data_IF_078737319939
#
_entry.id   IF_078737319939
#
_cell.length_a   1.000
_cell.length_b   1.000
_cell.length_c   1.000
_cell.angle_alpha   90.00
_cell.angle_beta   90.00
_cell.angle_gamma   90.00
#
_symmetry.space_group_name_H-M   'P 1'
#
loop_
_entity.id
_entity.type
_entity.pdbx_description
1 polymer ?
#
# COMPACT_ATOMS: atom_id res chain seq x y z
N UNK A 1 19.72 -6.08 13.15
CA UNK A 1 18.70 -6.46 13.30
C UNK A 1 17.88 -5.89 13.36
N UNK A 2 17.27 -5.27 12.51
CA UNK A 2 15.79 -4.18 12.27
C UNK A 2 14.94 -4.72 12.57
N UNK A 3 14.12 -4.80 13.83
CA UNK A 3 12.42 -5.17 14.06
C UNK A 3 11.99 -5.25 12.84
N UNK A 4 11.12 -6.01 12.26
CA UNK A 4 9.93 -5.82 11.57
C UNK A 4 8.91 -5.53 12.04
N UNK A 5 8.30 -4.03 12.20
CA UNK A 5 6.91 -3.98 13.23
C UNK A 5 6.07 -5.26 13.41
N UNK A 6 5.73 -5.43 13.86
CA UNK A 6 4.07 -5.77 14.65
C UNK A 6 3.25 -4.83 14.96
N UNK A 7 3.50 -3.42 14.49
CA UNK A 7 2.70 -2.80 14.19
C UNK A 7 2.11 -2.65 13.29
N UNK A 8 0.62 -2.37 13.33
CA UNK A 8 -0.16 -2.36 11.52
C UNK A 8 0.07 -0.74 11.34
N UNK A 9 -0.83 -0.72 10.22
CA UNK A 9 -0.02 0.50 9.38
C UNK A 9 -1.79 1.37 9.49
N UNK A 10 -1.70 2.86 9.21
CA UNK A 10 -2.89 3.31 8.77
C UNK A 10 -3.04 3.71 7.61
N UNK A 11 -4.24 3.47 6.94
CA UNK A 11 -4.69 3.24 5.47
C UNK A 11 -4.74 5.23 5.40
N UNK A 12 -3.57 5.92 5.25
CA UNK A 12 -3.55 7.22 4.79
C UNK A 12 -2.71 7.64 3.92
N UNK A 13 -2.93 8.37 2.94
CA UNK A 13 -1.73 8.81 2.02
C UNK A 13 -0.18 9.46 2.48
N UNK A 14 0.62 9.40 2.30
CA UNK A 14 2.39 9.39 2.99
C UNK A 14 2.40 8.51 3.94
N UNK A 15 1.55 7.68 4.49
CA UNK A 15 1.73 6.55 5.46
C UNK A 15 3.37 5.68 4.61
N UNK A 16 4.72 6.17 5.34
CA UNK A 16 5.62 4.96 5.11
C UNK A 16 5.09 3.66 5.45
N UNK A 17 5.28 2.53 4.00
CA UNK A 17 5.16 1.00 4.31
C UNK A 17 5.90 0.22 3.44
N UNK A 18 6.19 -0.81 3.83
CA UNK A 18 7.66 -1.54 3.08
C UNK A 18 6.99 -2.99 2.57
N UNK A 19 7.11 -3.29 1.40
CA UNK A 19 6.85 -4.25 0.99
C UNK A 19 7.96 -5.08 1.31
N UNK A 20 7.89 -6.55 2.20
CA UNK A 20 8.80 -7.61 1.99
C UNK A 20 8.46 -8.43 1.24
N UNK A 21 9.29 -9.51 0.61
CA UNK A 21 8.76 -10.52 -0.15
C UNK A 21 10.15 -11.09 -0.18
N UNK A 22 9.82 -12.74 -0.29
CA UNK A 22 11.48 -13.81 -0.40
C UNK A 22 12.16 -12.94 0.92
N UNK A 23 12.38 -12.04 2.06
CA UNK A 23 13.35 -11.92 2.91
C UNK A 23 13.83 -10.79 2.24
N UNK A 24 13.71 -9.76 1.50
CA UNK A 24 14.16 -8.67 0.94
C UNK A 24 12.79 -7.55 1.04
N UNK A 25 13.23 -6.40 1.56
CA UNK A 25 12.44 -5.66 2.04
C UNK A 25 12.50 -4.18 0.94
N UNK A 26 11.38 -3.89 0.42
CA UNK A 26 11.85 -2.19 -0.56
C UNK A 26 10.79 -1.18 0.36
N UNK A 27 11.18 -0.05 0.31
CA UNK A 27 11.08 0.72 0.62
C UNK A 27 9.67 1.26 0.17
N UNK A 28 8.97 1.78 0.54
CA UNK A 28 7.51 2.58 -0.09
C UNK A 28 6.43 3.17 0.54
N UNK A 29 5.58 3.92 0.08
CA UNK A 29 4.81 4.74 0.83
C UNK A 29 2.90 4.56 0.25
N UNK A 30 2.25 4.71 1.11
CA UNK A 30 0.55 4.42 0.45
C UNK A 30 0.37 5.64 0.58
N UNK A 31 -0.16 5.72 -0.96
CA UNK A 31 -1.22 6.47 -1.31
C UNK A 31 -2.60 6.69 -1.20
N UNK A 32 -3.33 7.19 -1.12
CA UNK A 32 -4.48 7.20 -0.98
C UNK A 32 -5.57 8.18 -2.02
N UNK A 33 -6.38 7.58 -2.96
CA UNK A 33 -7.31 8.19 -4.11
C UNK A 33 -8.63 7.90 -3.23
N UNK A 34 -9.04 9.28 -3.94
CA UNK A 34 -10.66 9.57 -3.59
C UNK A 34 -11.39 9.29 -5.01
N UNK A 35 -12.37 8.09 -5.21
CA UNK A 35 -12.92 7.99 -6.61
C UNK A 35 -14.48 7.85 -6.38
N UNK A 36 -15.46 9.21 -5.99
CA UNK A 36 -16.49 9.62 -5.95
C UNK A 36 -16.44 8.64 -4.55
N UNK A 37 -17.61 7.27 -3.89
CA UNK A 37 -17.29 7.04 -2.44
C UNK A 37 -16.82 6.37 -1.69
N UNK A 38 -15.71 5.71 -3.14
CA UNK A 38 -14.49 5.11 -3.00
C UNK A 38 -13.62 5.24 -2.96
N UNK A 39 -12.45 4.42 -1.70
CA UNK A 39 -11.03 5.14 -1.28
C UNK A 39 -10.35 4.28 -1.83
N UNK A 40 -9.25 4.46 -2.92
CA UNK A 40 -8.34 3.67 -3.52
C UNK A 40 -6.95 3.23 -2.69
N UNK A 41 -6.32 2.56 -2.13
CA UNK A 41 -5.02 2.58 -2.02
C UNK A 41 -4.24 2.07 -2.95
N UNK A 42 -2.86 2.86 -3.07
CA UNK A 42 -2.24 2.60 -4.29
C UNK A 42 -0.45 2.38 -2.93
N UNK A 43 0.14 1.38 -3.36
CA UNK A 43 1.95 1.60 -2.62
C UNK A 43 2.76 2.23 -4.12
N UNK A 44 3.45 2.95 -3.67
CA UNK A 44 4.46 3.69 -4.68
C UNK A 44 5.66 3.09 -3.87
N UNK A 45 6.97 2.71 -4.76
CA UNK A 45 8.01 2.29 -4.13
C UNK A 45 8.79 3.44 -4.24
N UNK A 46 9.74 3.70 -3.07
CA UNK A 46 10.82 4.75 -2.89
C UNK A 46 11.31 5.26 -4.14
N UNK A 47 11.41 6.06 -5.01
CA UNK A 47 12.49 6.48 -6.14
C UNK A 47 11.73 6.27 -7.19
N UNK A 48 10.59 5.44 -7.31
CA UNK A 48 10.03 5.42 -8.71
C UNK A 48 8.93 6.28 -8.60
N UNK A 49 7.57 6.50 -10.16
CA UNK A 49 6.98 6.51 -10.34
C UNK A 49 5.39 5.73 -10.41
N UNK A 50 5.85 4.78 -10.72
CA UNK A 50 5.08 3.80 -10.69
C UNK A 50 4.27 3.50 -9.04
N UNK A 51 2.61 3.18 -9.57
CA UNK A 51 2.19 2.95 -8.38
C UNK A 51 1.21 1.84 -8.20
N UNK A 52 1.09 0.97 -7.83
CA UNK A 52 0.20 -0.84 -7.28
C UNK A 52 -0.95 -0.29 -6.40
N UNK A 53 -2.41 -0.70 -6.79
CA UNK A 53 -2.99 -0.88 -6.21
C UNK A 53 -2.79 -2.16 -5.40
N UNK A 54 -3.11 -1.87 -4.36
CA UNK A 54 -3.67 -3.12 -3.31
C UNK A 54 -4.63 -3.80 -3.10
N UNK A 55 -5.01 -5.13 -4.04
CA UNK A 55 -5.70 -5.85 -4.09
C UNK A 55 -6.11 -7.12 -2.76
N UNK A 56 -7.14 -7.14 -2.59
CA UNK A 56 -7.19 -7.84 -0.86
C UNK A 56 -7.05 -9.39 -1.57
N UNK A 57 -6.08 -10.16 -0.86
CA UNK A 57 -5.76 -11.74 -1.82
C UNK A 57 -6.06 -12.35 -0.54
N UNK A 58 -6.34 -12.12 0.80
CA UNK A 58 -6.42 -12.64 2.22
C UNK A 58 -7.16 -12.13 3.27
N UNK A 59 -7.07 -12.81 4.20
CA UNK A 59 -7.55 -12.00 5.43
C UNK A 59 -6.32 -10.36 6.39
N UNK A 60 -5.31 -11.49 5.75
CA UNK A 60 -3.77 -10.51 6.33
C UNK A 60 -2.90 -10.67 5.17
N UNK A 61 -3.77 -10.67 3.71
CA UNK A 61 -2.92 -10.54 2.56
C UNK A 61 -3.41 -9.35 1.57
N UNK A 62 -2.55 -9.40 0.69
CA UNK A 62 -2.68 -8.56 -0.75
C UNK A 62 -2.00 -8.72 -1.79
N UNK A 63 -2.55 -8.28 -3.24
CA UNK A 63 -1.19 -8.43 -3.97
C UNK A 63 -1.00 -7.23 -4.61
N UNK A 64 -0.18 -6.91 -4.96
CA UNK A 64 0.15 -5.38 -5.99
C UNK A 64 -0.04 -5.81 -7.45
N UNK A 65 -0.68 -4.90 -7.09
CA UNK A 65 -1.70 -4.96 -9.17
C UNK A 65 -1.06 -3.72 -9.71
N UNK A 66 -0.57 -3.97 -10.84
CA UNK A 66 -0.26 -3.03 -11.62
C UNK A 66 -1.06 -2.26 -12.77
N UNK A 67 -1.91 -1.10 -12.50
CA UNK A 67 -3.21 -0.52 -13.04
C UNK A 67 -3.10 0.79 -12.87
N UNK A 68 -4.17 1.80 -14.50
CA UNK A 68 -3.57 3.04 -14.39
C UNK A 68 -4.68 3.69 -13.03
N UNK A 69 -4.21 4.47 -12.20
CA UNK A 69 -4.50 5.49 -11.07
C UNK A 69 -5.63 5.48 -11.65
N UNK A 70 -6.74 5.60 -10.31
CA UNK A 70 -8.38 6.15 -10.72
C UNK A 70 -8.12 6.76 -8.99
N UNK A 71 -8.83 7.75 -9.68
CA UNK A 71 -9.06 9.10 -8.53
C UNK A 71 -8.49 9.69 -8.43
N UNK A 72 -8.66 10.74 -7.78
CA UNK A 72 -7.79 11.95 -7.27
C UNK A 72 -7.10 11.86 -5.72
N UNK A 73 -6.23 12.03 -5.97
CA UNK A 73 -5.49 12.75 -4.08
C UNK A 73 -6.08 12.65 -3.06
N UNK A 74 -5.76 12.21 -2.14
CA UNK A 74 -7.26 12.93 -0.81
C UNK A 74 -6.83 13.83 -0.42
N UNK A 75 -6.57 15.08 -0.21
CA UNK A 75 -6.11 16.59 0.54
C UNK A 75 -6.03 16.49 2.07
N UNK A 76 -6.62 15.46 2.70
CA UNK A 76 -6.99 15.30 4.09
C UNK A 76 -8.06 14.54 4.52
N UNK A 77 -9.18 13.94 3.27
CA UNK A 77 -10.23 12.82 3.54
C UNK A 77 -9.93 11.62 3.56
N UNK A 78 -8.98 10.99 4.85
CA UNK A 78 -8.50 9.85 4.89
C UNK A 78 -9.09 8.57 5.54
N UNK A 79 -9.03 7.31 4.86
CA UNK A 79 -10.06 6.30 5.68
C UNK A 79 -9.45 6.39 7.17
N UNK A 80 -9.97 6.69 8.35
CA UNK A 80 -9.37 6.58 9.95
C UNK A 80 -9.39 4.85 10.09
N UNK A 81 -8.33 4.13 9.45
CA UNK A 81 -8.69 2.53 9.51
C UNK A 81 -7.31 2.00 9.69
N UNK A 82 -6.74 1.71 10.97
CA UNK A 82 -5.22 1.15 11.25
C UNK A 82 -5.82 -0.85 10.73
N UNK A 83 -5.00 -0.85 9.50
CA UNK A 83 -4.75 -2.29 9.14
C UNK A 83 -3.90 -3.29 9.63
N UNK A 84 -3.72 -4.16 10.32
CA UNK A 84 -2.69 -4.87 10.58
C UNK A 84 -1.75 -5.08 9.73
N UNK A 85 -0.55 -5.70 9.93
CA UNK A 85 0.40 -5.85 8.81
C UNK A 85 -0.41 -6.98 8.13
N UNK A 86 0.03 -7.08 6.88
CA UNK A 86 -0.11 -7.75 5.17
C UNK A 86 0.62 -7.94 4.58
N UNK A 87 0.37 -9.31 4.28
CA UNK A 87 1.35 -10.45 3.45
C UNK A 87 1.43 -9.83 1.90
N UNK A 88 2.30 -10.01 1.57
CA UNK A 88 1.94 -9.99 -0.27
C UNK A 88 2.66 -11.25 -0.76
N UNK A 89 1.55 -11.24 -1.92
CA UNK A 89 1.23 -13.11 -2.57
C UNK A 89 1.46 -13.18 -3.90
N UNK A 90 1.68 -11.40 -4.38
CA UNK A 90 2.13 -11.80 -5.98
C UNK A 90 2.80 -10.10 -6.07
N UNK A 91 4.19 -9.82 -6.77
CA UNK A 91 4.59 -8.66 -7.16
C UNK A 91 4.68 -8.74 -8.63
N UNK A 92 4.25 -7.54 -9.27
CA UNK A 92 4.54 -7.35 -10.79
C UNK A 92 6.18 -7.34 -10.60
N UNK A 93 7.06 -7.31 -11.65
CA UNK A 93 8.11 -6.82 -12.00
C UNK A 93 8.27 -5.99 -11.48
N UNK A 94 9.29 -5.54 -9.86
CA UNK A 94 9.08 -4.24 -9.77
C UNK A 94 10.99 -3.86 -9.95
#
# INVERSE_FOLDING_TARGET
MGTNAAGGFALRSGEPVDFVSAGQATHGTLLVFSDGPVFRAYWQPQGSEEKYALANAGPDSVRLVSTPVQGTPTQGVQPVTAMQPLQVLSCPKL
#
